data_IF_227914063791
#
_entry.id   IF_227914063791
#
_cell.length_a   1.000
_cell.length_b   1.000
_cell.length_c   1.000
_cell.angle_alpha   90.00
_cell.angle_beta   90.00
_cell.angle_gamma   90.00
#
_symmetry.space_group_name_H-M   'P 1'
#
loop_
_entity.id
_entity.type
_entity.pdbx_description
1 polymer ?
#
# COMPACT_ATOMS: atom_id res chain seq x y z
N UNK A 1 -32.76 18.95 -16.79
CA UNK A 1 -31.46 18.66 -15.61
C UNK A 1 -31.62 17.60 -15.22
N UNK A 2 -31.24 16.38 -16.37
CA UNK A 2 -31.47 15.13 -16.00
C UNK A 2 -29.91 14.46 -16.33
N UNK A 3 -29.38 13.52 -15.30
CA UNK A 3 -28.62 12.49 -15.91
C UNK A 3 -27.38 12.65 -16.39
N UNK A 4 -26.39 13.58 -15.62
CA UNK A 4 -24.98 13.61 -15.61
C UNK A 4 -24.03 13.13 -14.85
N UNK A 5 -24.48 12.79 -13.57
CA UNK A 5 -23.69 12.27 -12.35
C UNK A 5 -23.71 10.60 -12.38
N UNK A 6 -23.66 9.90 -13.04
CA UNK A 6 -23.96 8.47 -13.11
C UNK A 6 -22.66 7.82 -14.14
N UNK A 7 -21.95 8.31 -14.74
CA UNK A 7 -21.02 7.84 -15.64
C UNK A 7 -19.46 8.85 -15.02
N UNK A 8 -19.84 9.73 -13.98
CA UNK A 8 -18.06 10.47 -13.53
C UNK A 8 -17.18 9.83 -12.49
N UNK A 9 -17.43 8.40 -11.91
CA UNK A 9 -17.21 8.69 -10.81
C UNK A 9 -16.47 6.97 -10.79
N UNK A 10 -16.31 6.54 -11.95
CA UNK A 10 -16.60 4.86 -12.93
C UNK A 10 -14.90 4.71 -12.70
N UNK A 11 -13.62 5.47 -12.82
CA UNK A 11 -12.50 5.65 -12.90
C UNK A 11 -12.17 6.06 -11.25
N UNK A 12 -12.33 6.54 -9.80
CA UNK A 12 -11.49 6.80 -8.91
C UNK A 12 -10.55 6.54 -8.19
N UNK A 13 -10.45 4.92 -7.88
CA UNK A 13 -9.45 4.76 -6.87
C UNK A 13 -9.07 3.38 -7.14
N UNK A 14 -8.73 3.03 -8.49
CA UNK A 14 -8.66 1.55 -8.82
C UNK A 14 -7.30 1.10 -8.54
N UNK A 15 -6.30 1.70 -8.87
CA UNK A 15 -4.92 1.72 -8.80
C UNK A 15 -4.24 1.67 -7.17
N UNK A 16 -4.57 2.67 -6.50
CA UNK A 16 -3.95 2.88 -5.21
C UNK A 16 -3.06 1.63 -4.56
N UNK A 17 -3.72 0.44 -4.18
CA UNK A 17 -3.54 -0.53 -3.60
C UNK A 17 -2.94 -1.97 -3.97
N UNK A 18 -2.81 -2.22 -5.29
CA UNK A 18 -2.32 -3.19 -5.58
C UNK A 18 -1.06 -3.33 -6.55
N UNK A 19 -0.26 -2.68 -5.43
CA UNK A 19 1.08 -3.03 -6.01
C UNK A 19 1.90 -4.01 -5.03
N UNK A 20 1.90 -5.80 -5.35
CA UNK A 20 3.15 -6.02 -4.33
C UNK A 20 4.49 -5.41 -4.78
N UNK A 21 5.15 -5.27 -3.62
CA UNK A 21 6.58 -4.29 -3.31
C UNK A 21 7.47 -5.71 -3.79
N UNK A 22 7.51 -6.04 -5.01
CA UNK A 22 8.98 -6.93 -4.98
C UNK A 22 9.78 -6.05 -5.10
N UNK A 23 11.26 -6.37 -3.99
CA UNK A 23 12.33 -6.10 -4.39
C UNK A 23 13.39 -6.87 -5.07
N UNK A 24 13.73 -6.58 -5.94
CA UNK A 24 14.88 -7.48 -6.80
C UNK A 24 15.78 -6.78 -6.94
N UNK A 25 17.47 -6.87 -6.60
CA UNK A 25 18.42 -6.34 -6.70
C UNK A 25 19.10 -6.33 -7.40
N UNK A 26 19.42 -4.69 -8.03
CA UNK A 26 19.77 -4.76 -9.64
C UNK A 26 20.83 -3.79 -8.90
N UNK A 27 22.01 -3.67 -9.27
CA UNK A 27 23.53 -3.10 -9.44
C UNK A 27 23.39 -1.59 -9.98
N UNK A 28 23.65 -0.70 -9.17
CA UNK A 28 23.48 0.61 -10.02
C UNK A 28 24.06 1.75 -8.76
N UNK A 29 25.61 2.39 -9.46
CA UNK A 29 25.68 3.54 -8.21
C UNK A 29 25.23 4.81 -8.70
N UNK A 30 25.07 5.56 -7.39
CA UNK A 30 24.35 6.50 -7.72
C UNK A 30 25.18 7.77 -7.21
N UNK A 31 25.10 9.18 -7.97
CA UNK A 31 26.00 10.51 -8.14
C UNK A 31 25.89 11.03 -6.03
N UNK A 32 27.01 11.47 -5.63
CA UNK A 32 26.45 12.04 -4.40
C UNK A 32 27.05 13.38 -4.18
N UNK A 33 26.01 14.35 -3.43
CA UNK A 33 26.27 15.23 -2.44
C UNK A 33 26.53 15.01 -1.17
N UNK A 34 27.32 15.87 -0.47
CA UNK A 34 28.10 16.35 0.75
C UNK A 34 26.78 15.20 1.63
N UNK A 35 27.65 14.04 2.15
CA UNK A 35 26.04 13.00 2.80
C UNK A 35 26.88 12.55 4.24
N UNK A 36 26.05 12.09 5.20
CA UNK A 36 26.40 11.15 6.19
C UNK A 36 27.49 10.14 5.14
N UNK A 37 28.57 9.98 5.99
CA UNK A 37 29.36 8.77 5.14
C UNK A 37 29.25 7.23 5.42
N UNK A 38 28.07 7.37 6.56
CA UNK A 38 27.52 6.23 6.62
C UNK A 38 26.31 6.15 5.38
N UNK A 39 25.91 6.70 4.79
CA UNK A 39 24.02 6.71 4.20
C UNK A 39 24.93 5.59 2.63
N UNK A 40 25.86 6.42 2.29
CA UNK A 40 26.05 4.91 0.83
C UNK A 40 26.67 3.89 1.30
N UNK A 41 26.56 3.44 2.53
CA UNK A 41 26.68 2.11 2.96
C UNK A 41 24.99 1.90 3.15
N UNK A 42 24.32 2.31 3.69
CA UNK A 42 23.11 1.94 3.96
C UNK A 42 22.31 1.58 2.54
N UNK A 43 22.46 2.31 1.87
CA UNK A 43 21.86 2.58 0.83
C UNK A 43 22.45 1.30 0.02
N UNK A 44 23.71 0.88 -0.34
CA UNK A 44 24.14 -0.11 -0.71
C UNK A 44 23.88 -1.33 -0.09
N UNK A 45 23.43 -1.34 1.36
CA UNK A 45 22.98 -2.11 1.93
C UNK A 45 21.45 -2.90 1.31
N UNK A 46 20.55 -1.70 1.56
CA UNK A 46 19.57 -1.43 1.37
C UNK A 46 19.08 -1.91 0.01
N UNK A 47 19.42 -1.98 -1.13
CA UNK A 47 19.30 -1.87 -2.88
C UNK A 47 20.21 -3.36 -2.88
N UNK A 48 21.33 -4.10 -2.02
CA UNK A 48 21.74 -5.48 -2.12
C UNK A 48 21.24 -6.54 -1.64
N UNK A 49 19.97 -6.10 -0.56
CA UNK A 49 19.40 -6.95 0.48
C UNK A 49 18.21 -8.09 -0.84
N UNK A 50 18.34 -9.52 -0.40
CA UNK A 50 18.41 -10.19 -1.78
C UNK A 50 17.33 -10.44 -0.60
N UNK A 51 15.59 -10.00 -0.57
CA UNK A 51 14.43 -10.10 -0.16
C UNK A 51 13.63 -10.82 -0.79
N UNK A 52 13.38 -11.62 -1.27
CA UNK A 52 12.56 -12.61 -1.99
C UNK A 52 11.38 -12.09 -1.47
N UNK A 53 10.41 -11.99 -2.48
CA UNK A 53 8.90 -12.05 -2.36
C UNK A 53 8.61 -13.17 -1.33
N UNK A 54 7.68 -13.10 -0.37
CA UNK A 54 7.04 -14.62 0.25
C UNK A 54 5.98 -15.29 -1.00
N UNK A 55 6.74 -16.87 -0.64
CA UNK A 55 6.24 -18.02 -1.55
C UNK A 55 4.98 -18.22 -1.60
N UNK A 56 4.01 -17.85 -0.28
CA UNK A 56 2.91 -18.04 -0.02
C UNK A 56 2.58 -16.90 1.08
N UNK A 57 1.23 -16.35 1.07
CA UNK A 57 0.88 -15.90 2.67
C UNK A 57 -1.03 -16.64 2.68
N UNK A 58 -1.38 -15.99 4.09
CA UNK A 58 -2.70 -15.60 4.14
C UNK A 58 -2.94 -14.97 5.32
N UNK A 59 -3.79 -13.89 5.13
CA UNK A 59 -3.92 -12.62 5.96
C UNK A 59 -5.18 -11.99 5.85
N UNK A 60 -5.58 -11.54 6.71
CA UNK A 60 -6.73 -10.97 6.99
C UNK A 60 -6.58 -9.34 7.07
N UNK A 61 -7.36 -8.70 5.88
CA UNK A 61 -7.41 -7.59 5.76
C UNK A 61 -8.35 -6.72 6.50
N UNK A 62 -8.41 -6.14 6.91
CA UNK A 62 -9.32 -5.08 7.66
C UNK A 62 -9.02 -3.56 6.41
N UNK A 63 -10.20 -3.43 5.45
CA UNK A 63 -10.66 -1.94 5.10
C UNK A 63 -11.24 -0.91 5.24
N UNK A 64 -10.73 0.18 5.78
CA UNK A 64 -11.61 1.32 6.09
C UNK A 64 -11.44 2.72 5.40
N UNK A 65 -12.31 2.78 4.78
CA UNK A 65 -12.46 4.47 3.88
C UNK A 65 -13.68 5.31 4.21
N UNK A 66 -13.09 6.45 3.91
CA UNK A 66 -14.32 7.74 4.38
C UNK A 66 -14.24 8.80 3.44
N UNK A 67 -15.43 9.92 3.50
CA UNK A 67 -15.10 10.71 2.38
C UNK A 67 -16.27 11.40 3.29
N UNK A 68 -15.32 12.66 3.69
CA UNK A 68 -16.46 13.56 5.54
C UNK A 68 -17.53 14.44 4.13
N UNK A 69 -16.79 15.28 3.35
CA UNK A 69 -17.42 16.05 2.59
C UNK A 69 -18.82 15.41 1.81
N UNK A 70 -19.09 13.85 1.56
CA UNK A 70 -20.45 13.44 1.05
C UNK A 70 -20.90 12.50 2.22
N UNK A 71 -20.16 12.44 3.46
CA UNK A 71 -20.94 11.82 4.93
C UNK A 71 -21.21 10.16 4.42
N UNK A 72 -19.47 9.75 3.65
CA UNK A 72 -19.68 8.46 3.00
C UNK A 72 -18.34 7.70 4.47
N UNK A 73 -19.19 6.23 4.79
CA UNK A 73 -17.99 5.88 4.89
C UNK A 73 -18.34 4.11 5.08
N UNK A 74 -17.17 3.48 5.39
CA UNK A 74 -17.51 2.22 4.95
C UNK A 74 -16.30 0.86 5.23
N UNK A 75 -16.34 -0.15 5.43
CA UNK A 75 -15.68 -1.42 6.04
C UNK A 75 -15.38 -2.49 5.64
N UNK A 76 -14.73 -3.23 5.23
CA UNK A 76 -14.33 -4.63 5.08
C UNK A 76 -13.63 -5.18 5.65
N UNK A 77 -14.01 -7.20 6.27
CA UNK A 77 -12.87 -7.43 6.62
C UNK A 77 -12.97 -8.77 5.20
N UNK A 78 -11.69 -9.27 4.82
CA UNK A 78 -11.33 -9.93 3.94
C UNK A 78 -10.30 -10.71 3.95
N UNK A 79 -9.83 -12.06 3.83
CA UNK A 79 -9.38 -13.24 3.96
C UNK A 79 -8.48 -12.93 2.59
N UNK A 80 -7.40 -12.76 2.25
CA UNK A 80 -6.37 -12.66 1.04
C UNK A 80 -5.71 -13.74 0.91
N UNK A 81 -5.29 -14.74 0.25
CA UNK A 81 -4.05 -15.79 0.38
C UNK A 81 -3.47 -15.74 -1.35
N UNK A 82 -2.21 -16.04 -0.90
CA UNK A 82 -1.00 -15.81 -2.45
C UNK A 82 -0.52 -17.30 -2.29
N UNK A 83 -0.81 -17.80 -3.01
CA UNK A 83 0.04 -19.24 -3.18
C UNK A 83 1.84 -19.64 -4.16
N UNK A 84 1.99 -20.53 -4.21
CA UNK A 84 2.94 -21.02 -4.27
C UNK A 84 3.25 -20.85 -5.83
N UNK A 85 1.97 -21.01 -6.18
CA UNK A 85 2.25 -20.83 -8.17
C UNK A 85 1.56 -19.59 -8.45
N UNK A 86 1.63 -18.58 -7.62
CA UNK A 86 1.45 -17.13 -7.78
C UNK A 86 0.64 -16.73 -8.22
N UNK A 87 -0.92 -17.58 -7.96
CA UNK A 87 -2.26 -17.09 -7.46
C UNK A 87 -2.38 -16.37 -6.40
N UNK A 88 -3.05 -15.22 -6.36
CA UNK A 88 -3.86 -14.43 -5.72
C UNK A 88 -5.28 -14.54 -5.78
N UNK A 89 -5.65 -14.75 -4.16
CA UNK A 89 -7.62 -15.04 -3.80
C UNK A 89 -7.91 -14.07 -2.77
N UNK A 90 -8.97 -14.02 -2.54
CA UNK A 90 -9.93 -12.96 -1.43
C UNK A 90 -11.13 -13.77 -0.97
N UNK A 91 -11.60 -13.71 -0.28
CA UNK A 91 -12.84 -13.65 0.37
C UNK A 91 -12.98 -12.95 1.79
N UNK A 92 -14.54 -12.09 0.70
CA UNK A 92 -14.92 -10.90 1.83
C UNK A 92 -15.83 -11.98 3.01
N UNK A 93 -15.62 -11.35 4.34
CA UNK A 93 -15.87 -12.31 5.43
C UNK A 93 -17.07 -11.20 6.07
N UNK A 94 -16.67 -9.87 6.51
CA UNK A 94 -17.44 -9.27 6.94
C UNK A 94 -17.61 -7.56 6.26
N UNK A 95 -18.64 -7.00 6.01
CA UNK A 95 -18.55 -5.72 5.31
C UNK A 95 -19.70 -4.77 5.66
N UNK A 96 -19.49 -3.53 6.01
CA UNK A 96 -20.65 -2.39 6.32
C UNK A 96 -20.33 -1.04 5.83
N UNK A 97 -21.09 -0.64 6.02
CA UNK A 97 -21.11 0.81 5.28
C UNK A 97 -22.13 1.00 3.76
N UNK A 98 -20.92 2.28 3.50
CA UNK A 98 -21.55 2.56 2.16
C UNK A 98 -21.16 1.38 0.73
N UNK A 99 -22.44 0.95 0.11
CA UNK A 99 -22.18 0.21 -0.82
C UNK A 99 -21.50 0.17 -1.86
N UNK A 100 -21.07 2.01 -2.28
CA UNK A 100 -20.54 2.43 -3.44
C UNK A 100 -18.92 2.26 -3.07
N UNK A 101 -18.53 2.50 -1.84
CA UNK A 101 -17.17 2.73 -1.33
C UNK A 101 -16.77 0.98 -1.23
N UNK A 102 -17.42 0.12 -0.66
CA UNK A 102 -17.79 -1.67 -0.76
C UNK A 102 -16.79 -1.76 -2.41
N UNK A 103 -18.00 -1.55 -3.00
CA UNK A 103 -17.42 -1.77 -4.66
C UNK A 103 -16.72 -1.33 -5.34
N UNK A 104 -16.83 0.14 -5.31
CA UNK A 104 -16.13 0.76 -6.41
C UNK A 104 -14.87 1.26 -5.46
N UNK A 105 -14.63 1.10 -4.86
CA UNK A 105 -12.70 1.18 -3.84
C UNK A 105 -12.37 -0.34 -3.36
N UNK A 106 -13.27 -0.70 -2.54
CA UNK A 106 -12.62 -1.84 -1.87
C UNK A 106 -12.42 -3.36 -2.90
N UNK A 107 -13.48 -3.65 -3.59
CA UNK A 107 -13.14 -4.89 -4.56
C UNK A 107 -12.67 -4.60 -5.53
N UNK A 108 -13.18 -3.19 -6.19
CA UNK A 108 -11.99 -3.32 -7.65
C UNK A 108 -10.33 -2.71 -6.99
N UNK A 109 -10.38 -2.48 -6.02
CA UNK A 109 -8.29 -2.44 -5.26
C UNK A 109 -8.18 -4.08 -5.01
N UNK A 110 -9.02 -4.92 -4.40
CA UNK A 110 -9.06 -6.39 -4.76
C UNK A 110 -8.55 -6.70 -5.79
N UNK A 111 -9.32 -6.82 -7.06
CA UNK A 111 -9.56 -7.21 -8.21
C UNK A 111 -8.52 -6.48 -9.16
N UNK A 112 -7.75 -5.60 -8.68
CA UNK A 112 -6.79 -4.78 -9.23
C UNK A 112 -5.69 -5.47 -8.89
N UNK A 113 -5.44 -5.54 -7.61
CA UNK A 113 -4.04 -6.78 -7.17
C UNK A 113 -4.18 -7.93 -7.49
N UNK A 114 -5.30 -8.58 -7.69
CA UNK A 114 -5.35 -9.98 -8.51
C UNK A 114 -4.68 -9.81 -9.31
N UNK A 115 -5.37 -9.13 -10.81
CA UNK A 115 -4.79 -8.31 -12.18
C UNK A 115 -3.26 -8.18 -12.53
N UNK A 116 -2.86 -7.27 -11.18
CA UNK A 116 -1.26 -7.49 -11.17
C UNK A 116 -0.38 -8.88 -10.80
N UNK A 117 -1.02 -8.97 -10.38
CA UNK A 117 -0.25 -10.60 -9.81
C UNK A 117 -0.36 -11.45 -11.15
N UNK A 118 -1.32 -11.90 -11.58
CA UNK A 118 -1.54 -12.74 -12.89
C UNK A 118 -0.95 -12.34 -13.96
N UNK A 119 -0.45 -10.51 -14.23
CA UNK A 119 -0.08 -9.97 -15.41
C UNK A 119 1.61 -10.36 -14.82
N UNK A 120 2.56 -10.92 -13.90
CA UNK A 120 3.61 -10.68 -13.59
C UNK A 120 4.21 -9.71 -13.49
N UNK A 121 3.63 -8.09 -13.51
CA UNK A 121 4.18 -6.86 -13.97
C UNK A 121 4.41 -6.01 -12.13
N UNK A 122 4.99 -7.33 -10.87
CA UNK A 122 5.29 -5.89 -9.84
C UNK A 122 6.41 -5.43 -10.18
N UNK A 123 7.56 -5.87 -11.09
CA UNK A 123 8.33 -4.82 -11.40
C UNK A 123 8.74 -3.09 -11.56
N UNK A 124 7.59 -2.68 -11.59
CA UNK A 124 7.19 -1.31 -12.23
C UNK A 124 7.32 -0.63 -10.94
N UNK A 125 7.24 -1.33 -9.68
CA UNK A 125 6.88 -0.54 -8.50
C UNK A 125 8.04 -0.82 -7.57
N UNK A 126 8.87 -1.40 -7.71
CA UNK A 126 10.15 -1.69 -6.84
C UNK A 126 10.88 -0.76 -6.78
N UNK A 127 11.71 -0.36 -5.47
CA UNK A 127 12.40 0.87 -5.27
C UNK A 127 14.10 0.20 -5.68
N UNK A 128 13.81 0.08 -6.97
CA UNK A 128 15.30 -0.09 -7.87
C UNK A 128 15.98 1.53 -7.97
N UNK A 129 17.27 1.38 -8.81
CA UNK A 129 17.84 2.47 -9.40
C UNK A 129 17.24 2.84 -10.75
N UNK A 130 16.52 1.35 -11.28
CA UNK A 130 15.84 2.03 -12.94
C UNK A 130 14.49 2.71 -13.11
N UNK A 131 14.01 2.49 -11.45
CA UNK A 131 12.75 3.35 -11.46
C UNK A 131 12.97 4.63 -10.48
N UNK A 132 13.81 4.70 -9.79
CA UNK A 132 14.21 6.07 -8.36
C UNK A 132 15.45 6.53 -9.14
N UNK A 133 15.74 7.89 -8.16
CA UNK A 133 16.87 8.23 -7.71
C UNK A 133 16.63 8.30 -6.11
N UNK A 134 17.88 8.10 -5.52
CA UNK A 134 18.35 8.02 -3.90
C UNK A 134 19.22 9.08 -3.71
N UNK A 135 18.55 9.64 -3.00
CA UNK A 135 19.07 11.12 -2.22
C UNK A 135 19.21 10.41 -0.24
N UNK A 136 19.95 10.84 0.31
CA UNK A 136 19.94 11.26 1.87
C UNK A 136 18.97 11.84 2.10
N UNK A 137 18.17 11.63 3.06
CA UNK A 137 16.88 11.96 4.02
C UNK A 137 16.90 12.30 5.45
N UNK A 138 15.95 13.14 5.54
CA UNK A 138 16.52 13.14 7.03
C UNK A 138 15.58 11.75 7.88
N UNK A 139 16.32 12.25 9.14
CA UNK A 139 16.40 10.90 10.13
C UNK A 139 14.93 11.29 10.74
N UNK A 140 14.05 10.21 11.09
CA UNK A 140 12.78 10.12 11.78
C UNK A 140 12.45 8.63 12.42
N UNK A 141 12.27 9.26 13.67
CA UNK A 141 11.77 8.15 14.51
C UNK A 141 12.69 6.60 15.17
N UNK A 142 14.16 7.47 14.63
CA UNK A 142 14.96 6.18 15.16
C UNK A 142 15.63 5.81 13.67
N UNK A 143 15.12 5.98 12.41
CA UNK A 143 14.74 5.44 11.11
C UNK A 143 15.99 6.31 10.30
N UNK A 144 16.41 5.55 9.56
CA UNK A 144 17.46 6.74 8.93
C UNK A 144 16.87 6.78 7.70
N UNK A 145 16.23 8.33 7.14
CA UNK A 145 15.47 8.33 6.02
C UNK A 145 16.61 8.05 4.34
N UNK A 146 15.36 8.29 3.25
CA UNK A 146 16.12 8.25 2.33
C UNK A 146 15.14 8.57 1.63
N UNK A 147 15.29 9.56 0.32
CA UNK A 147 14.20 10.86 0.02
C UNK A 147 14.86 9.84 -1.66
N UNK A 148 13.40 9.70 -2.04
CA UNK A 148 12.98 8.54 -3.47
C UNK A 148 12.11 9.42 -4.36
N UNK A 149 12.74 9.90 -5.67
CA UNK A 149 12.21 10.28 -6.68
C UNK A 149 12.25 9.60 -7.97
N UNK A 150 11.08 9.62 -8.60
CA UNK A 150 10.53 8.24 -9.45
C UNK A 150 11.45 9.08 -10.65
N UNK A 151 11.77 8.11 -11.15
CA UNK A 151 12.35 8.58 -12.85
C UNK A 151 11.69 9.01 -13.61
N UNK A 152 10.10 8.23 -13.48
CA UNK A 152 8.92 8.28 -14.45
C UNK A 152 7.61 8.77 -13.75
N UNK A 153 6.98 9.28 -14.42
CA UNK A 153 5.46 9.30 -13.90
C UNK A 153 4.54 8.37 -14.27
N UNK A 154 4.10 7.65 -13.03
CA UNK A 154 3.19 6.57 -12.31
C UNK A 154 2.50 5.85 -11.60
N UNK A 155 1.37 5.98 -11.50
CA UNK A 155 0.31 5.82 -10.49
C UNK A 155 0.83 4.30 -9.25
N UNK A 156 2.15 3.82 -10.04
CA UNK A 156 2.97 2.65 -9.04
C UNK A 156 3.30 3.22 -8.05
N UNK A 157 4.18 4.44 -8.30
CA UNK A 157 5.64 5.17 -7.66
C UNK A 157 5.30 6.11 -7.00
N UNK A 158 5.97 6.36 -5.42
CA UNK A 158 5.95 7.42 -4.76
C UNK A 158 6.93 8.23 -4.86
N UNK A 159 6.46 9.54 -5.30
CA UNK A 159 7.61 10.37 -4.70
C UNK A 159 7.86 11.04 -3.22
N UNK A 160 8.56 10.86 -2.79
CA UNK A 160 8.55 10.97 -0.64
C UNK A 160 9.73 10.71 -0.35
N UNK A 161 10.27 9.52 0.43
CA UNK A 161 10.60 9.46 1.18
C UNK A 161 10.85 7.67 1.94
N UNK A 162 11.78 6.74 1.70
CA UNK A 162 11.67 5.68 2.70
C UNK A 162 12.33 6.08 3.95
N UNK A 163 11.80 4.99 5.06
CA UNK A 163 12.67 4.65 6.30
C UNK A 163 13.25 3.50 6.44
N UNK A 164 14.86 3.42 6.45
CA UNK A 164 15.19 2.02 6.70
C UNK A 164 16.00 1.80 8.10
N UNK A 165 16.10 0.80 9.22
CA UNK A 165 16.57 0.45 10.19
C UNK A 165 18.18 0.80 9.95
N UNK A 166 18.97 2.02 10.85
CA UNK A 166 20.11 1.93 10.68
C UNK A 166 21.41 0.69 10.60
N UNK A 167 20.61 -0.50 11.33
CA UNK A 167 21.35 -1.67 11.77
C UNK A 167 21.65 -2.65 10.04
N UNK A 168 20.68 -2.55 9.64
CA UNK A 168 21.00 -3.70 8.91
C UNK A 168 19.67 -2.96 7.23
N UNK A 169 19.93 -2.05 7.12
CA UNK A 169 18.89 -1.31 6.06
C UNK A 169 17.60 -2.06 5.39
N UNK A 170 16.97 -2.48 6.95
CA UNK A 170 15.53 -3.49 6.08
C UNK A 170 14.53 -2.08 6.17
N UNK A 171 13.95 -2.14 5.22
CA UNK A 171 12.92 -1.14 4.96
C UNK A 171 11.61 -0.91 6.07
N UNK A 172 11.51 -0.05 6.79
CA UNK A 172 9.91 -0.10 7.26
C UNK A 172 8.75 0.66 7.00
N UNK A 173 9.18 1.68 6.81
CA UNK A 173 8.02 2.64 6.05
C UNK A 173 8.48 3.95 4.64
N UNK A 174 7.30 3.95 3.54
CA UNK A 174 7.32 4.46 3.08
C UNK A 174 6.36 5.46 2.86
N UNK A 175 6.50 7.14 3.20
CA UNK A 175 5.62 8.00 2.91
C UNK A 175 5.96 8.86 1.61
N UNK A 176 4.78 9.88 1.08
CA UNK A 176 4.91 10.54 0.38
C UNK A 176 3.89 10.44 -1.07
N UNK A 177 4.15 11.20 -2.03
CA UNK A 177 2.74 11.42 -3.04
C UNK A 177 2.55 10.30 -3.74
N UNK A 178 1.51 9.80 -4.75
CA UNK A 178 1.78 8.73 -5.97
C UNK A 178 2.21 10.14 -6.98
N UNK A 179 3.44 9.49 -7.43
CA UNK A 179 3.68 10.79 -8.91
C UNK A 179 3.19 10.63 -10.04
N UNK A 180 1.92 10.01 -10.16
CA UNK A 180 1.14 10.14 -10.89
C UNK A 180 -0.24 10.19 -10.65
N UNK A 181 -1.22 11.05 -10.91
CA UNK A 181 -2.62 10.92 -10.66
C UNK A 181 -3.22 9.81 -10.82
N UNK A 182 -4.32 8.86 -10.08
CA UNK A 182 -4.70 8.04 -10.72
C UNK A 182 -5.95 8.10 -11.65
N UNK A 183 -6.45 9.47 -11.70
CA UNK A 183 -7.54 9.91 -12.52
C UNK A 183 -7.47 11.72 -12.77
N UNK A 184 -7.76 11.70 -13.25
CA UNK A 184 -8.43 13.72 -13.48
C UNK A 184 -9.12 14.38 -12.46
N UNK A 185 -10.09 13.52 -11.48
CA UNK A 185 -10.69 13.50 -10.58
C UNK A 185 -10.10 13.81 -9.35
N UNK A 186 -8.61 12.70 -9.13
CA UNK A 186 -7.88 12.89 -8.67
C UNK A 186 -6.66 13.59 -8.51
N UNK A 187 -6.69 15.17 -7.73
CA UNK A 187 -5.42 16.19 -7.23
C UNK A 187 -4.33 15.74 -6.87
N UNK A 188 -4.77 14.61 -6.21
CA UNK A 188 -3.69 14.39 -5.74
C UNK A 188 -3.76 12.99 -4.39
N UNK A 189 -2.64 12.43 -4.42
CA UNK A 189 -2.72 11.34 -3.19
C UNK A 189 -1.22 11.30 -2.59
N UNK A 190 -1.44 11.50 -1.04
CA UNK A 190 -0.61 11.09 -0.20
C UNK A 190 -0.53 9.92 0.61
N UNK A 191 0.29 8.77 0.66
CA UNK A 191 0.44 7.65 1.05
C UNK A 191 1.65 7.63 2.28
N UNK A 192 0.83 6.50 2.67
CA UNK A 192 2.17 6.05 4.00
C UNK A 192 1.75 4.15 3.88
N UNK A 193 3.01 3.59 3.78
CA UNK A 193 3.03 1.73 3.85
C UNK A 193 3.86 1.89 4.78
N UNK A 194 3.59 0.39 5.51
CA UNK A 194 4.21 0.16 6.75
C UNK A 194 4.49 -1.34 6.63
N UNK A 195 5.69 -1.65 6.89
CA UNK A 195 6.43 -2.52 6.81
C UNK A 195 7.24 -3.24 8.03
N UNK A 196 6.58 -4.71 8.02
CA UNK A 196 7.62 -5.91 9.02
C UNK A 196 8.22 -7.24 8.29
N UNK A 197 9.33 -7.44 8.94
CA UNK A 197 10.01 -8.84 8.48
C UNK A 197 9.05 -9.82 9.94
N UNK A 198 8.55 -10.75 8.67
CA UNK A 198 7.51 -11.34 9.35
C UNK A 198 7.88 -12.93 8.47
N UNK A 199 8.13 -13.77 9.53
CA UNK A 199 8.64 -15.11 9.25
C UNK A 199 10.14 -15.38 8.25
N UNK A 200 11.11 -14.06 8.19
CA UNK A 200 11.98 -14.22 7.15
C UNK A 200 11.94 -12.99 5.90
N UNK A 201 10.39 -12.64 6.03
CA UNK A 201 10.11 -11.82 4.23
C UNK A 201 9.69 -11.01 4.73
N UNK A 202 9.89 -9.58 3.93
CA UNK A 202 9.20 -8.51 4.31
C UNK A 202 7.56 -8.15 3.81
N UNK A 203 6.93 -8.03 4.86
CA UNK A 203 5.53 -7.94 4.88
C UNK A 203 4.87 -6.75 5.10
N UNK A 204 4.27 -5.84 3.74
CA UNK A 204 3.30 -5.04 4.44
C UNK A 204 2.24 -5.19 5.83
N UNK A 205 2.05 -4.28 6.49
CA UNK A 205 1.53 -4.36 7.93
C UNK A 205 0.34 -3.46 7.96
N UNK A 206 0.17 -2.21 7.08
CA UNK A 206 -0.47 -0.95 7.32
C UNK A 206 -0.30 -0.51 5.97
N UNK A 207 -0.78 -0.04 4.70
CA UNK A 207 -1.53 1.45 3.69
C UNK A 207 -2.48 2.15 4.47
N UNK A 208 -2.02 3.72 4.64
CA UNK A 208 -2.88 4.35 4.73
C UNK A 208 -2.58 5.75 3.43
N UNK A 209 -3.83 6.29 3.04
CA UNK A 209 -3.57 7.29 2.18
C UNK A 209 -4.92 8.18 2.24
N UNK A 210 -4.59 9.31 1.56
CA UNK A 210 -5.16 10.21 2.08
C UNK A 210 -5.42 10.73 0.22
N UNK A 211 -7.01 11.08 -0.12
CA UNK A 211 -6.87 11.53 -1.37
C UNK A 211 -7.70 12.68 -1.58
N UNK A 212 -7.23 13.85 -2.04
CA UNK A 212 -7.60 14.98 -2.75
C UNK A 212 -8.40 15.11 -3.74
N UNK A 213 -9.83 14.67 -3.76
CA UNK A 213 -10.57 14.40 -4.84
C UNK A 213 -11.27 15.93 -5.48
N UNK A 214 -11.58 16.52 -6.80
CA UNK A 214 -11.80 17.57 -6.91
C UNK A 214 -13.62 17.26 -7.04
N UNK A 215 -14.14 18.68 -6.54
CA UNK A 215 -15.73 18.37 -6.00
C UNK A 215 -16.46 17.39 -4.85
N UNK A 216 -15.22 16.48 -4.43
CA UNK A 216 -15.74 15.52 -3.23
C UNK A 216 -14.45 15.71 -1.91
N UNK A 217 -13.48 16.62 -2.40
CA UNK A 217 -12.91 16.67 -0.92
C UNK A 217 -11.89 15.46 -0.83
N UNK A 218 -11.61 15.54 0.39
CA UNK A 218 -10.78 14.69 0.84
C UNK A 218 -11.34 13.19 1.33
N UNK A 219 -10.53 12.29 1.16
CA UNK A 219 -11.39 10.92 1.10
C UNK A 219 -9.97 10.26 1.88
N UNK A 220 -10.00 9.70 2.77
CA UNK A 220 -8.91 8.60 3.65
C UNK A 220 -9.50 7.16 3.35
N UNK A 221 -8.43 6.71 3.05
CA UNK A 221 -8.11 4.71 3.25
C UNK A 221 -7.32 4.23 4.18
N UNK A 222 -7.66 3.24 4.41
CA UNK A 222 -6.51 2.36 5.60
C UNK A 222 -6.88 1.29 5.26
N UNK A 223 -5.72 0.24 5.02
CA UNK A 223 -6.10 -0.84 4.95
C UNK A 223 -4.72 -1.68 5.92
N UNK A 224 -5.16 -2.73 6.96
CA UNK A 224 -4.12 -3.25 7.87
C UNK A 224 -4.01 -4.90 7.31
N UNK A 225 -2.96 -5.37 8.12
CA UNK A 225 -2.27 -7.04 7.13
C UNK A 225 -3.14 -7.64 8.86
N UNK A 226 -3.55 -8.54 8.97
CA UNK A 226 -3.06 -9.73 9.95
C UNK A 226 -2.71 -11.18 9.61
N UNK A 227 -1.46 -11.80 9.38
CA UNK A 227 -1.02 -12.37 8.76
C UNK A 227 -1.13 -13.79 10.24
N UNK A 228 -2.02 -14.43 9.09
CA UNK A 228 -2.26 -16.19 9.99
C UNK A 228 -0.76 -16.99 9.51
N UNK A 229 -0.66 -17.04 8.10
CA UNK A 229 0.58 -18.02 7.91
C UNK A 229 1.63 -17.00 6.78
N UNK A 230 2.97 -17.04 7.03
CA UNK A 230 3.66 -16.71 5.76
C UNK A 230 4.98 -17.69 5.33
N UNK A 231 5.04 -17.86 4.61
CA UNK A 231 6.23 -18.71 3.95
C UNK A 231 5.74 -20.42 4.63
N UNK A 232 5.01 -20.91 4.98
CA UNK A 232 4.26 -21.83 5.29
C UNK A 232 3.86 -22.07 7.11
N UNK A 233 4.71 -20.96 7.59
CA UNK A 233 4.86 -20.73 9.34
C UNK A 233 3.87 -19.94 9.73
N UNK A 234 3.24 -20.74 10.51
CA UNK A 234 2.07 -19.88 11.49
C UNK A 234 2.80 -18.37 12.44
N UNK A 235 1.79 -17.37 11.97
CA UNK A 235 2.21 -16.58 12.71
C UNK A 235 1.51 -15.38 13.22
N UNK A 236 -0.03 -15.88 13.05
CA UNK A 236 -0.90 -15.35 14.15
C UNK A 236 -2.43 -16.08 14.00
N UNK A 237 -3.77 -15.72 14.47
CA UNK A 237 -4.55 -16.18 14.74
C UNK A 237 -5.46 -15.03 14.58
N UNK A 238 -5.56 -14.17 13.00
CA UNK A 238 -6.51 -12.93 13.29
C UNK A 238 -8.04 -13.53 12.95
N UNK A 239 -9.05 -12.47 13.88
CA UNK A 239 -10.33 -12.72 13.56
C UNK A 239 -11.01 -11.36 12.90
N UNK A 240 -11.81 -12.08 12.13
CA UNK A 240 -12.79 -10.75 11.48
C UNK A 240 -13.96 -9.72 12.12
N UNK A 241 -13.72 -8.86 12.42
CA UNK A 241 -15.38 -7.84 13.05
C UNK A 241 -16.62 -8.81 13.29
N UNK A 242 -17.24 -8.49 14.48
CA UNK A 242 -18.17 -9.09 14.59
C UNK A 242 -19.36 -8.38 13.90
N UNK A 243 -19.88 -8.54 12.89
CA UNK A 243 -21.26 -7.60 12.43
C UNK A 243 -22.07 -7.45 13.52
N UNK A 244 -21.99 -7.99 14.90
CA UNK A 244 -23.35 -8.05 15.72
C UNK A 244 -23.56 -6.64 16.26
N UNK A 245 -21.97 -5.89 16.59
CA UNK A 245 -22.08 -4.93 17.42
C UNK A 245 -22.61 -3.37 17.19
N UNK A 246 -22.73 -3.07 15.73
CA UNK A 246 -23.39 -2.31 14.77
C UNK A 246 -24.47 -1.25 14.83
N UNK A 247 -24.99 -2.57 15.41
CA UNK A 247 -26.98 -1.99 15.37
C UNK A 247 -26.91 -1.62 17.15
N UNK A 248 -26.08 -2.01 18.24
CA UNK A 248 -26.66 -1.08 19.36
C UNK A 248 -25.76 0.33 19.70
N UNK A 249 -24.89 0.76 19.01
CA UNK A 249 -24.32 1.97 19.39
C UNK A 249 -25.37 3.22 18.47
N UNK A 250 -26.33 2.74 18.15
CA UNK A 250 -27.19 3.70 17.34
C UNK A 250 -28.58 3.91 18.02
N UNK A 251 -29.04 3.50 19.15
CA UNK A 251 -30.00 2.97 20.01
C UNK A 251 -29.94 3.88 21.23
N UNK A 252 -29.55 4.98 21.31
CA UNK A 252 -29.44 6.08 22.76
C UNK A 252 -29.40 7.22 22.25
N UNK A 253 -31.16 7.70 22.66
CA UNK A 253 -31.68 9.24 22.31
C UNK A 253 -30.49 10.38 22.21
#
# INVERSE_FOLDING_TARGET
MKSMSRGLIRGLLITLFAAPFVLNGGNGAAAAGAADPRFPGLLQRFLSLDDPSPSAYRALRRLDASNQNLNKAAWMDVWTEYDKSGMFKYSVVAEGGSSYIRSKVFRESLETEKRVYESGAPSRAELTPENYSFAEGAAADGLSGVVVTPRRKDILLVDGSIFLKPEDGDLVRIEGRLSKAPSFWIRQVDIVRSYRRIAGARMPVAVEAVANIRLAGRATFRMTYEYETVNGRRVGAPEPRSTTNESLARSEP
#
